data_IF_752134868960
#
_entry.id   IF_752134868960
#
_cell.length_a   1.000
_cell.length_b   1.000
_cell.length_c   1.000
_cell.angle_alpha   90.00
_cell.angle_beta   90.00
_cell.angle_gamma   90.00
#
_symmetry.space_group_name_H-M   'P 1'
#
loop_
_entity.id
_entity.type
_entity.pdbx_description
1 polymer ?
#
# COMPACT_ATOMS: atom_id res chain seq x y z
N UNK A 1 32.17 26.63 -15.25
CA UNK A 1 32.23 28.17 -14.29
C UNK A 1 32.51 29.06 -15.58
N UNK A 2 31.26 30.04 -15.97
CA UNK A 2 31.65 30.92 -16.70
C UNK A 2 31.17 32.12 -15.90
N UNK A 3 31.69 33.25 -15.41
CA UNK A 3 31.57 34.15 -14.64
C UNK A 3 31.16 35.00 -15.51
N UNK A 4 29.90 35.63 -15.64
CA UNK A 4 29.51 37.03 -15.74
C UNK A 4 27.71 36.49 -15.94
N UNK A 5 26.95 37.09 -14.99
CA UNK A 5 25.46 37.67 -14.70
C UNK A 5 25.68 37.77 -13.25
N UNK A 6 25.15 39.21 -13.27
CA UNK A 6 24.72 40.09 -12.30
C UNK A 6 23.39 39.59 -11.46
N UNK A 7 23.79 39.68 -10.16
CA UNK A 7 23.14 39.38 -9.24
C UNK A 7 22.38 38.44 -8.46
N UNK A 8 23.19 37.64 -7.60
CA UNK A 8 22.35 37.83 -6.27
C UNK A 8 21.36 36.68 -6.03
N UNK A 9 21.15 35.50 -6.16
CA UNK A 9 19.95 34.52 -6.09
C UNK A 9 20.23 33.16 -6.03
N UNK A 10 21.62 32.65 -5.98
CA UNK A 10 21.72 31.08 -6.44
C UNK A 10 22.60 30.72 -4.82
N UNK A 11 22.91 31.36 -4.19
CA UNK A 11 23.47 30.99 -3.15
C UNK A 11 22.56 30.29 -1.64
N UNK A 12 21.69 30.20 -2.57
CA UNK A 12 19.90 29.62 -1.48
C UNK A 12 19.47 28.22 -1.71
N UNK A 13 20.01 28.06 -2.74
CA UNK A 13 19.36 26.39 -3.25
C UNK A 13 20.48 25.25 -3.26
N UNK A 14 21.47 25.79 -2.29
CA UNK A 14 22.46 24.56 -2.20
C UNK A 14 22.50 24.36 -0.13
N UNK A 15 21.23 24.96 -0.11
CA UNK A 15 20.96 24.81 1.74
C UNK A 15 20.27 23.20 1.37
N UNK A 16 21.07 22.13 1.57
CA UNK A 16 20.32 20.90 1.87
C UNK A 16 18.79 20.71 2.20
N UNK A 17 18.38 20.26 1.19
CA UNK A 17 17.10 19.67 1.29
C UNK A 17 17.23 17.98 2.54
N UNK A 18 16.98 18.78 3.74
CA UNK A 18 16.90 17.61 5.31
C UNK A 18 16.72 16.25 4.15
N UNK A 19 17.00 14.59 4.57
CA UNK A 19 17.03 14.09 3.90
C UNK A 19 15.51 13.85 4.72
N UNK A 20 14.60 13.29 3.81
CA UNK A 20 13.12 12.62 4.85
C UNK A 20 13.55 11.28 4.63
N UNK A 21 13.43 11.02 6.65
CA UNK A 21 13.23 9.59 7.09
C UNK A 21 11.70 9.23 7.01
N UNK A 22 11.79 7.91 6.53
CA UNK A 22 10.53 7.38 6.22
C UNK A 22 10.57 6.04 7.39
N UNK A 23 9.43 6.51 8.25
CA UNK A 23 8.60 5.42 9.47
C UNK A 23 8.13 3.91 9.26
N UNK A 24 7.88 3.48 9.78
CA UNK A 24 7.04 1.89 9.57
C UNK A 24 5.44 2.67 10.08
N UNK A 25 4.51 1.93 9.06
CA UNK A 25 3.31 2.88 9.64
C UNK A 25 2.26 1.04 10.48
N UNK A 26 2.17 1.06 11.54
CA UNK A 26 1.18 0.43 12.57
C UNK A 26 0.61 0.52 13.04
N UNK A 27 -0.45 -0.17 12.85
CA UNK A 27 -1.17 0.76 14.01
C UNK A 27 -2.26 1.87 13.56
N UNK A 28 -2.14 2.23 12.21
CA UNK A 28 -2.91 3.67 12.10
C UNK A 28 -1.90 4.87 12.05
N UNK A 29 -0.45 4.48 12.84
CA UNK A 29 0.67 5.55 13.48
C UNK A 29 1.95 5.16 12.95
N UNK A 30 2.64 6.61 12.07
CA UNK A 30 3.77 6.13 11.60
C UNK A 30 5.20 6.20 13.18
N UNK A 31 5.57 5.27 13.18
CA UNK A 31 6.44 4.69 14.15
C UNK A 31 8.02 4.12 13.61
N UNK A 32 8.95 4.53 14.68
CA UNK A 32 10.30 4.39 14.02
C UNK A 32 10.36 2.89 14.14
N UNK A 33 11.00 1.86 13.33
CA UNK A 33 11.37 0.63 14.26
C UNK A 33 12.46 0.35 15.67
N UNK A 34 11.85 -0.59 16.20
CA UNK A 34 13.03 -0.78 17.51
C UNK A 34 13.98 -0.71 17.27
N UNK A 35 14.62 -1.12 15.99
CA UNK A 35 16.16 -1.23 15.77
C UNK A 35 17.12 0.24 16.13
N UNK A 36 16.02 1.00 15.57
CA UNK A 36 16.79 2.70 15.51
C UNK A 36 17.51 2.67 14.48
N UNK A 37 17.50 1.49 13.82
CA UNK A 37 18.53 1.94 12.31
C UNK A 37 17.93 1.92 10.95
N UNK A 38 18.34 2.51 10.69
CA UNK A 38 18.12 3.75 8.89
C UNK A 38 18.71 3.00 8.01
N UNK A 39 18.10 2.53 6.51
CA UNK A 39 19.18 2.44 5.45
C UNK A 39 18.67 3.60 4.52
N UNK A 40 19.95 3.54 3.80
CA UNK A 40 19.50 4.75 2.51
C UNK A 40 18.81 3.98 1.16
N UNK A 41 17.58 4.43 0.53
CA UNK A 41 17.05 4.13 -0.42
C UNK A 41 17.76 5.34 -1.43
N UNK A 42 18.53 4.76 -3.08
CA UNK A 42 18.69 5.33 -3.85
C UNK A 42 18.14 5.36 -5.38
N UNK A 43 17.97 6.14 -6.18
CA UNK A 43 17.98 5.97 -7.51
C UNK A 43 18.29 4.86 -8.09
N UNK A 44 18.18 3.95 -8.99
CA UNK A 44 18.88 3.24 -9.90
C UNK A 44 19.49 4.23 -10.78
N UNK A 45 18.60 4.93 -11.48
CA UNK A 45 19.01 5.53 -12.46
C UNK A 45 19.87 6.66 -12.52
N UNK A 46 20.12 7.63 -11.18
CA UNK A 46 21.03 8.31 -10.38
C UNK A 46 21.54 7.56 -9.19
N UNK A 47 22.43 7.29 -8.89
CA UNK A 47 23.08 6.91 -7.72
C UNK A 47 23.52 8.09 -6.14
N UNK A 48 23.34 8.36 -7.24
CA UNK A 48 24.11 10.60 -6.08
C UNK A 48 22.47 10.64 -5.82
N UNK A 49 21.21 10.49 -6.49
CA UNK A 49 19.85 10.96 -5.99
C UNK A 49 19.48 10.07 -4.52
N UNK A 50 19.43 10.44 -3.60
CA UNK A 50 18.93 9.43 -1.78
C UNK A 50 17.69 10.41 -2.38
N UNK A 51 16.56 9.43 -2.04
CA UNK A 51 15.10 9.39 -2.00
C UNK A 51 14.84 9.68 -0.75
N UNK A 52 15.41 8.57 0.08
CA UNK A 52 15.61 8.94 2.09
C UNK A 52 16.08 8.07 2.86
N UNK A 53 15.72 7.92 3.53
CA UNK A 53 16.25 7.03 4.71
C UNK A 53 14.93 6.19 5.00
N UNK A 54 15.26 5.00 5.38
CA UNK A 54 13.82 3.72 5.44
C UNK A 54 14.33 3.16 6.57
N UNK A 55 13.33 2.87 7.59
CA UNK A 55 13.60 1.39 8.56
C UNK A 55 13.95 0.32 8.31
N UNK A 56 15.32 0.36 9.00
CA UNK A 56 15.78 -1.49 9.12
C UNK A 56 14.82 -2.39 10.23
N UNK A 57 13.66 -2.71 9.82
CA UNK A 57 13.23 -3.24 10.65
C UNK A 57 13.40 -4.54 10.99
N UNK A 58 13.57 -4.86 12.56
CA UNK A 58 13.36 -5.42 13.44
C UNK A 58 12.46 -7.01 13.17
N UNK A 59 12.59 -8.18 13.97
CA UNK A 59 11.57 -9.09 13.79
C UNK A 59 10.48 -8.39 15.06
N UNK A 60 10.68 -7.57 15.63
CA UNK A 60 9.56 -7.13 17.05
C UNK A 60 8.79 -5.91 16.18
N UNK A 61 9.05 -5.62 15.61
CA UNK A 61 8.66 -4.42 14.59
C UNK A 61 7.24 -5.36 13.56
N UNK A 62 7.48 -6.22 13.08
CA UNK A 62 7.00 -7.84 12.41
C UNK A 62 5.56 -7.79 13.57
N UNK A 63 6.10 -8.39 14.86
CA UNK A 63 5.19 -8.92 16.00
C UNK A 63 4.00 -7.58 15.96
N UNK A 64 4.93 -6.40 16.34
CA UNK A 64 4.09 -5.78 16.37
C UNK A 64 2.84 -4.99 15.60
N UNK A 65 3.10 -5.19 14.76
CA UNK A 65 2.07 -5.11 13.29
C UNK A 65 1.46 -6.27 13.40
N UNK A 66 1.82 -7.76 13.35
CA UNK A 66 0.88 -8.24 13.73
C UNK A 66 -0.14 -8.53 14.51
N UNK A 67 0.17 -7.67 15.58
CA UNK A 67 -0.65 -7.40 16.87
C UNK A 67 -1.78 -6.35 16.63
N UNK A 68 -1.26 -5.18 16.24
CA UNK A 68 -2.10 -4.02 15.33
C UNK A 68 -3.22 -4.97 14.67
N UNK A 69 -2.71 -5.42 13.56
CA UNK A 69 -3.57 -6.43 12.58
C UNK A 69 -4.70 -7.15 13.25
N UNK A 70 -4.42 -7.80 14.57
CA UNK A 70 -4.72 -8.78 15.29
C UNK A 70 -6.43 -8.13 15.87
N UNK A 71 -5.88 -6.97 16.35
CA UNK A 71 -6.74 -5.89 17.53
C UNK A 71 -7.90 -5.72 15.87
N UNK A 72 -7.25 -4.90 15.03
CA UNK A 72 -8.16 -3.95 13.92
C UNK A 72 -8.94 -5.21 13.33
N UNK A 73 -8.56 -6.90 13.18
CA UNK A 73 -9.47 -7.78 12.65
C UNK A 73 -10.82 -7.78 13.29
N UNK A 74 -10.68 -7.49 14.67
CA UNK A 74 -12.06 -8.34 15.35
C UNK A 74 -13.16 -7.00 15.49
N UNK A 75 -12.90 -5.81 14.63
CA UNK A 75 -13.54 -4.99 14.05
C UNK A 75 -14.03 -5.02 12.93
N UNK A 76 -13.15 -5.17 12.22
CA UNK A 76 -13.35 -5.10 10.69
C UNK A 76 -13.58 -5.90 10.25
N UNK A 77 -13.79 -6.60 10.60
CA UNK A 77 -14.70 -8.16 9.84
C UNK A 77 -15.95 -7.97 10.02
N UNK A 78 -16.30 -7.39 11.27
CA UNK A 78 -17.85 -6.94 10.95
C UNK A 78 -18.31 -5.57 10.78
N UNK A 79 -17.80 -5.17 9.80
CA UNK A 79 -17.94 -3.89 9.29
C UNK A 79 -18.61 -4.65 8.02
N UNK A 80 -19.65 -4.11 6.89
CA UNK A 80 -20.52 -4.70 6.15
C UNK A 80 -19.46 -4.81 5.16
N UNK A 81 -19.37 -5.30 4.48
CA UNK A 81 -18.63 -5.81 3.08
C UNK A 81 -19.38 -4.44 1.95
N UNK A 82 -20.38 -3.96 1.62
CA UNK A 82 -20.54 -3.08 0.99
C UNK A 82 -20.02 -1.40 1.63
N UNK A 83 -19.33 -1.37 3.25
CA UNK A 83 -19.23 -0.28 3.83
C UNK A 83 -18.08 -0.50 3.67
N UNK A 84 -17.04 -1.86 3.69
CA UNK A 84 -15.62 -1.68 3.22
C UNK A 84 -15.29 -1.38 1.98
N UNK A 85 -16.20 -1.88 0.78
CA UNK A 85 -16.00 -1.30 -0.23
C UNK A 85 -15.90 0.09 -0.49
N UNK A 86 -16.77 1.13 0.28
CA UNK A 86 -17.22 2.45 0.20
C UNK A 86 -15.71 2.91 0.42
N UNK A 87 -14.76 2.44 1.47
CA UNK A 87 -13.65 2.93 1.71
C UNK A 87 -12.84 2.87 0.59
N UNK A 88 -12.36 1.67 -0.02
CA UNK A 88 -11.77 0.95 -1.02
C UNK A 88 -12.30 2.03 -2.34
N UNK A 89 -12.93 2.72 -2.91
CA UNK A 89 -13.68 3.44 -3.76
C UNK A 89 -13.01 4.67 -3.34
N UNK A 90 -13.17 5.55 -2.31
CA UNK A 90 -12.48 6.29 -2.33
C UNK A 90 -11.00 6.15 -1.98
N UNK A 91 -10.42 5.11 -1.83
CA UNK A 91 -9.05 4.84 -2.31
C UNK A 91 -8.43 4.82 -3.31
N UNK A 92 -9.46 4.68 -4.47
CA UNK A 92 -9.35 4.23 -5.64
C UNK A 92 -9.28 5.86 -6.30
N UNK A 93 -9.98 7.13 -5.77
CA UNK A 93 -10.27 8.14 -6.36
C UNK A 93 -8.91 8.87 -5.58
N UNK A 94 -8.48 8.87 -4.43
CA UNK A 94 -7.08 9.03 -4.25
C UNK A 94 -6.14 8.89 -4.96
N UNK A 95 -5.69 7.24 -5.36
CA UNK A 95 -5.29 6.90 -6.83
C UNK A 95 -4.85 7.75 -7.55
N UNK A 96 -5.97 7.50 -7.87
CA UNK A 96 -6.31 8.52 -9.89
C UNK A 96 -5.59 9.99 -9.42
N UNK A 97 -6.42 10.61 -8.35
CA UNK A 97 -5.95 11.91 -8.20
C UNK A 97 -4.42 11.86 -8.00
N UNK A 98 -3.45 10.94 -7.67
CA UNK A 98 -2.12 11.22 -7.37
C UNK A 98 -1.36 10.61 -8.42
N UNK A 99 -2.05 10.19 -9.35
CA UNK A 99 -1.74 8.81 -10.19
C UNK A 99 -0.04 10.00 -10.91
N UNK A 100 -0.23 10.84 -11.25
CA UNK A 100 1.30 11.13 -11.86
C UNK A 100 2.22 11.26 -10.59
N UNK A 101 2.04 11.65 -9.89
CA UNK A 101 2.97 12.07 -8.82
C UNK A 101 3.78 10.85 -7.97
N UNK A 102 2.47 9.77 -7.59
CA UNK A 102 3.07 8.26 -7.56
C UNK A 102 3.48 7.42 -8.86
N UNK A 103 3.41 8.08 -10.03
CA UNK A 103 4.26 7.56 -11.48
C UNK A 103 5.54 8.00 -11.62
N UNK A 104 5.99 9.52 -10.56
CA UNK A 104 7.08 9.80 -10.84
C UNK A 104 8.21 9.57 -9.74
N UNK A 105 7.74 9.00 -8.32
CA UNK A 105 8.09 8.97 -7.58
C UNK A 105 8.40 7.31 -7.76
N UNK A 106 7.92 6.64 -8.40
CA UNK A 106 7.55 5.13 -8.64
C UNK A 106 9.33 5.07 -9.80
N UNK A 107 9.39 5.82 -10.78
CA UNK A 107 10.30 6.11 -11.93
C UNK A 107 11.43 6.75 -11.35
N UNK A 108 11.56 7.32 -10.21
CA UNK A 108 12.92 7.57 -9.39
C UNK A 108 13.23 6.53 -8.36
N UNK A 109 12.12 5.90 -7.94
CA UNK A 109 13.00 4.87 -6.81
C UNK A 109 12.87 3.75 -7.56
N UNK A 110 12.91 3.18 -8.74
CA UNK A 110 12.81 1.57 -9.68
C UNK A 110 13.56 1.76 -10.89
N UNK A 111 13.73 2.90 -11.65
CA UNK A 111 14.65 2.94 -12.69
C UNK A 111 13.57 2.83 -13.91
N UNK A 112 12.48 2.67 -13.78
CA UNK A 112 11.54 2.45 -14.90
C UNK A 112 10.95 3.46 -15.25
N UNK A 113 10.63 3.31 -16.53
CA UNK A 113 10.17 4.38 -17.68
C UNK A 113 9.10 5.21 -17.30
N UNK A 114 8.48 6.44 -17.00
CA UNK A 114 7.45 7.35 -16.84
C UNK A 114 6.10 6.68 -17.10
N UNK A 115 6.22 6.30 -18.90
CA UNK A 115 5.16 5.26 -19.19
C UNK A 115 4.80 4.23 -18.83
N UNK A 116 5.62 3.62 -18.32
CA UNK A 116 5.37 2.38 -17.83
C UNK A 116 4.71 2.26 -16.13
N UNK A 117 5.15 2.96 -15.65
CA UNK A 117 4.86 3.57 -14.11
C UNK A 117 3.48 4.20 -13.85
N UNK A 118 2.68 4.57 -15.12
CA UNK A 118 1.25 5.50 -15.08
C UNK A 118 0.94 4.66 -15.31
N UNK A 119 1.65 3.25 -16.01
CA UNK A 119 0.44 2.05 -16.50
C UNK A 119 0.28 1.08 -15.20
N UNK A 120 1.72 1.11 -14.70
CA UNK A 120 1.30 0.54 -13.07
C UNK A 120 0.44 0.95 -12.29
N UNK A 121 0.38 2.62 -12.00
CA UNK A 121 -0.50 3.11 -11.12
C UNK A 121 -1.85 3.18 -11.74
N UNK A 122 -2.11 3.26 -13.16
CA UNK A 122 -3.78 2.67 -13.78
C UNK A 122 -3.84 1.53 -13.03
N UNK A 123 -2.99 0.05 -13.41
CA UNK A 123 -3.47 -1.21 -12.97
C UNK A 123 -3.72 -1.04 -11.10
N UNK A 124 -2.70 -0.45 -10.25
CA UNK A 124 -3.94 -0.54 -9.50
C UNK A 124 -4.93 0.21 -9.08
N UNK A 125 -5.30 1.62 -9.34
CA UNK A 125 -6.52 1.84 -9.72
C UNK A 125 -7.84 1.12 -10.36
N UNK A 126 -7.45 0.39 -11.47
CA UNK A 126 -8.52 -0.63 -12.17
C UNK A 126 -8.80 -1.33 -10.96
N UNK A 127 -7.67 -2.33 -10.67
CA UNK A 127 -8.07 -3.38 -9.79
C UNK A 127 -8.55 -2.74 -8.21
N UNK A 128 -8.71 -1.62 -7.63
CA UNK A 128 -8.96 -1.33 -6.67
C UNK A 128 -10.47 -1.15 -6.73
N UNK A 129 -10.72 -0.34 -8.50
CA UNK A 129 -12.57 -0.06 -8.25
C UNK A 129 -12.97 -1.52 -8.72
N UNK A 130 -12.27 -2.47 -9.34
CA UNK A 130 -12.95 -3.90 -9.53
C UNK A 130 -13.46 -4.40 -8.18
N UNK A 131 -12.23 -4.60 -7.01
CA UNK A 131 -12.65 -5.43 -5.99
C UNK A 131 -13.44 -4.79 -5.13
N UNK A 132 -13.63 -3.22 -5.19
CA UNK A 132 -14.22 -2.85 -4.72
C UNK A 132 -16.03 -3.09 -4.94
N UNK A 133 -16.03 -3.08 -6.34
CA UNK A 133 -17.00 -3.43 -6.89
C UNK A 133 -17.90 -4.85 -6.25
N UNK A 134 -16.46 -5.86 -5.69
CA UNK A 134 -16.77 -7.13 -5.17
C UNK A 134 -17.49 -7.01 -3.98
N UNK A 135 -17.56 -5.89 -3.18
CA UNK A 135 -17.64 -5.71 -1.57
C UNK A 135 -19.38 -5.86 -1.77
N UNK A 136 -20.56 -5.79 -2.83
CA UNK A 136 -21.86 -5.65 -3.32
C UNK A 136 -21.67 -7.42 -3.42
N UNK A 137 -21.07 -8.14 -3.90
CA UNK A 137 -21.00 -9.78 -4.63
C UNK A 137 -20.18 -11.05 -4.30
N UNK A 138 -19.94 -10.65 -2.53
CA UNK A 138 -19.54 -11.64 -2.10
C UNK A 138 -20.59 -12.45 -1.83
N UNK A 139 -20.85 -13.45 -3.09
CA UNK A 139 -22.16 -14.17 -2.66
C UNK A 139 -21.61 -15.60 -1.88
N UNK A 140 -22.69 -16.74 -1.39
CA UNK A 140 -22.43 -17.57 -1.00
C UNK A 140 -23.31 -18.62 -2.04
N UNK A 141 -23.62 -19.49 -1.79
CA UNK A 141 -24.52 -20.58 -2.19
C UNK A 141 -25.78 -21.31 -1.37
N UNK A 142 -26.94 -21.47 -1.82
CA UNK A 142 -27.61 -22.33 -1.44
C UNK A 142 -27.81 -23.38 -1.90
N UNK A 143 -28.25 -24.45 -1.28
CA UNK A 143 -28.21 -26.04 -1.45
C UNK A 143 -29.91 -26.43 -0.63
N UNK A 144 -29.87 -27.32 -1.65
CA UNK A 144 -31.44 -28.48 -0.92
C UNK A 144 -30.53 -29.52 0.08
N UNK A 145 -31.22 -29.75 1.23
CA UNK A 145 -30.84 -30.69 2.04
C UNK A 145 -31.81 -32.22 1.84
N UNK A 146 -31.56 -32.84 2.12
CA UNK A 146 -32.02 -34.10 2.16
C UNK A 146 -32.84 -34.20 3.26
N UNK A 147 -32.84 -33.70 4.67
CA UNK A 147 -33.58 -33.91 5.51
C UNK A 147 -34.50 -32.95 5.57
N UNK A 148 -35.62 -33.24 6.29
CA UNK A 148 -36.94 -32.49 6.33
C UNK A 148 -36.76 -31.08 6.61
N UNK A 149 -37.46 -30.20 6.98
CA UNK A 149 -37.17 -28.73 7.63
C UNK A 149 -35.91 -28.16 7.80
N UNK A 150 -34.81 -28.62 6.80
CA UNK A 150 -33.22 -28.13 7.06
C UNK A 150 -33.38 -27.06 5.81
N UNK A 151 -32.62 -26.03 5.98
CA UNK A 151 -32.07 -24.99 5.01
C UNK A 151 -30.20 -25.14 5.38
N UNK A 152 -29.92 -25.30 3.48
CA UNK A 152 -28.11 -25.36 3.84
C UNK A 152 -27.82 -23.92 2.76
N UNK A 153 -26.64 -23.50 3.17
CA UNK A 153 -25.96 -22.27 2.97
C UNK A 153 -24.82 -22.29 2.84
N UNK A 154 -23.99 -21.56 2.15
CA UNK A 154 -22.09 -21.23 2.28
C UNK A 154 -22.31 -19.96 2.46
N UNK A 155 -21.52 -19.33 3.44
CA UNK A 155 -21.28 -17.88 3.76
C UNK A 155 -19.54 -17.84 3.77
N UNK A 156 -19.30 -16.76 3.05
CA UNK A 156 -17.87 -16.69 3.03
C UNK A 156 -17.10 -15.89 4.30
N UNK A 157 -16.42 -16.25 4.82
CA UNK A 157 -15.83 -15.73 5.82
C UNK A 157 -14.13 -15.48 5.79
N UNK A 158 -14.01 -14.25 6.24
CA UNK A 158 -12.59 -13.85 6.61
C UNK A 158 -11.70 -14.97 7.34
N UNK A 159 -10.26 -14.81 6.55
CA UNK A 159 -9.71 -15.77 6.72
C UNK A 159 -8.65 -15.16 8.36
N UNK A 160 -8.26 -13.76 8.42
CA UNK A 160 -7.95 -13.19 9.58
C UNK A 160 -6.98 -12.01 8.99
N UNK A 161 -5.93 -12.33 9.56
CA UNK A 161 -4.51 -11.26 9.17
C UNK A 161 -3.81 -12.19 8.40
N UNK A 162 -3.98 -11.26 7.21
CA UNK A 162 -2.93 -11.80 5.60
C UNK A 162 -1.64 -11.10 5.77
N UNK A 163 -0.53 -11.43 5.95
CA UNK A 163 1.12 -11.47 5.36
C UNK A 163 1.14 -11.11 4.25
N UNK A 164 1.63 -9.75 3.75
CA UNK A 164 1.55 -9.98 2.02
C UNK A 164 3.04 -9.67 2.17
N UNK A 165 4.04 -9.72 0.78
CA UNK A 165 5.26 -9.39 0.43
C UNK A 165 5.27 -9.36 -0.98
N UNK A 166 5.63 -8.72 -1.48
CA UNK A 166 5.10 -8.11 -3.09
C UNK A 166 6.93 -7.53 -3.33
N UNK A 167 7.57 -8.39 -4.90
CA UNK A 167 8.62 -7.46 -5.23
C UNK A 167 8.24 -6.28 -6.16
N UNK A 168 9.55 -6.17 -6.27
CA UNK A 168 10.25 -4.54 -7.04
C UNK A 168 9.37 -4.23 -8.00
N UNK A 169 9.18 -5.25 -8.56
CA UNK A 169 8.81 -4.59 -10.55
C UNK A 169 7.61 -4.09 -10.62
N UNK A 170 6.72 -4.18 -10.13
CA UNK A 170 5.12 -3.88 -10.05
C UNK A 170 4.90 -3.23 -8.67
N UNK A 171 5.54 -2.42 -7.78
CA UNK A 171 5.48 -1.91 -6.43
C UNK A 171 4.49 -1.01 -5.76
N UNK A 172 3.51 -0.82 -6.97
CA UNK A 172 2.19 -0.79 -6.51
C UNK A 172 0.55 -1.32 -7.04
N UNK A 173 1.15 -1.42 -8.45
CA UNK A 173 -0.24 -3.19 -8.94
C UNK A 173 -0.06 -3.96 -8.14
N UNK A 174 1.03 -4.50 -7.75
CA UNK A 174 1.10 -6.52 -7.10
C UNK A 174 0.30 -5.82 -5.69
N UNK A 175 1.23 -4.73 -4.88
CA UNK A 175 0.32 -4.63 -3.66
C UNK A 175 -1.12 -4.92 -4.21
N UNK A 176 -1.70 -3.81 -4.71
CA UNK A 176 -3.14 -3.45 -5.29
C UNK A 176 -3.87 -4.94 -5.49
N UNK A 177 -3.31 -5.57 -5.98
CA UNK A 177 -3.91 -7.12 -6.55
C UNK A 177 -3.92 -7.94 -5.30
N UNK A 178 -2.81 -7.61 -3.91
CA UNK A 178 -3.53 -8.52 -2.83
C UNK A 178 -3.82 -7.96 -1.67
N UNK A 179 -3.65 -6.64 -1.51
CA UNK A 179 -4.22 -5.91 0.04
C UNK A 179 -5.98 -6.00 -0.09
N UNK A 180 -6.16 -5.09 -1.70
CA UNK A 180 -7.46 -4.75 -1.76
C UNK A 180 -8.91 -5.87 -1.50
N UNK A 181 -8.03 -6.91 -2.39
CA UNK A 181 -9.26 -8.51 -2.06
C UNK A 181 -9.34 -8.69 -0.75
N UNK A 182 -8.23 -8.70 0.29
CA UNK A 182 -8.20 -9.10 1.47
C UNK A 182 -8.48 -8.39 2.46
N UNK A 183 -8.48 -7.11 1.89
CA UNK A 183 -9.84 -5.78 2.72
C UNK A 183 -11.02 -6.40 2.78
N UNK A 184 -11.34 -5.91 1.31
CA UNK A 184 -12.69 -5.95 0.86
C UNK A 184 -13.64 -7.43 1.79
N UNK A 185 -12.50 -8.23 1.65
CA UNK A 185 -13.07 -9.74 2.40
C UNK A 185 -13.31 -9.52 3.75
N UNK A 186 -12.67 -8.68 4.25
CA UNK A 186 -12.68 -8.44 5.81
C UNK A 186 -11.94 -8.84 6.91
N UNK A 187 -10.65 -9.28 5.75
CA UNK A 187 -9.43 -9.25 6.42
C UNK A 187 -8.35 -8.43 6.43
N UNK A 188 -7.28 -8.07 7.72
CA UNK A 188 -6.45 -7.43 7.78
C UNK A 188 -5.19 -7.79 7.38
N UNK A 189 -4.44 -6.51 6.99
CA UNK A 189 -2.98 -6.86 6.10
C UNK A 189 -2.24 -6.45 7.11
N UNK A 190 -0.68 -7.15 6.80
CA UNK A 190 0.25 -6.79 7.46
C UNK A 190 1.53 -6.60 6.19
N UNK A 191 1.96 -5.39 5.31
CA UNK A 191 2.58 -5.74 4.49
C UNK A 191 4.21 -5.52 4.12
N UNK A 192 4.61 -5.82 3.55
CA UNK A 192 6.29 -5.66 3.35
C UNK A 192 6.90 -5.66 2.42
N UNK A 193 6.75 -3.63 1.62
CA UNK A 193 7.24 -4.40 -0.05
C UNK A 193 8.95 -4.36 0.05
N UNK A 194 9.29 -4.42 -1.49
CA UNK A 194 10.14 -4.92 -1.84
C UNK A 194 11.31 -3.27 -1.16
#
# INVERSE_FOLDING_TARGET
CSSDLPGGLDAALCAGMATHTFDNFIGGRWVQSRSGRVFENRSPADTSDLIGLFQESAPEDADDAVAAAREAYTAWRLVPAPKRAEILFRAAQILAERKESLARDMTREMGKVLEETRGDVQEAIDMTLFMAGEGRRLHGQTVPSELRDKFAMSVRQPLGVCGIITPWNFPIAIPSWKIIPALVCGNTVVFKPS
#
